data_IF_281613718314
#
_entry.id   IF_281613718314
#
_cell.length_a   1.000
_cell.length_b   1.000
_cell.length_c   1.000
_cell.angle_alpha   90.00
_cell.angle_beta   90.00
_cell.angle_gamma   90.00
#
_symmetry.space_group_name_H-M   'P 1'
#
loop_
_entity.id
_entity.type
_entity.pdbx_description
1 polymer ?
#
# COMPACT_ATOMS: atom_id res chain seq x y z
N UNK A 1 -7.98 -14.87 26.67
CA UNK A 1 -7.39 -14.34 26.31
C UNK A 1 -7.87 -13.16 25.39
N UNK A 2 -8.09 -11.59 25.97
CA UNK A 2 -8.92 -10.50 25.22
C UNK A 2 -7.86 -10.40 24.08
N UNK A 3 -8.03 -10.78 23.33
CA UNK A 3 -7.48 -10.25 21.59
C UNK A 3 -7.84 -9.16 21.45
N UNK A 4 -6.94 -8.65 21.30
CA UNK A 4 -6.47 -6.78 21.41
C UNK A 4 -7.15 -6.30 20.12
N UNK A 5 -8.87 -6.23 20.20
CA UNK A 5 -9.82 -5.39 19.52
C UNK A 5 -8.79 -3.80 19.74
N UNK A 6 -9.17 -3.46 18.18
CA UNK A 6 -9.13 -1.73 18.01
C UNK A 6 -10.00 -1.72 17.26
N UNK A 7 -11.64 -1.38 17.34
CA UNK A 7 -11.94 0.13 17.78
C UNK A 7 -11.43 1.46 17.31
N UNK A 8 -10.03 1.29 16.77
CA UNK A 8 -9.66 2.37 16.15
C UNK A 8 -9.81 2.83 14.40
N UNK A 9 -10.27 1.20 14.13
CA UNK A 9 -10.56 1.23 12.47
C UNK A 9 -11.76 1.81 12.23
N UNK A 10 -12.73 1.73 12.16
CA UNK A 10 -14.12 2.39 11.97
C UNK A 10 -14.55 1.68 10.73
N UNK A 11 -14.63 0.65 10.56
CA UNK A 11 -15.66 -0.09 9.43
C UNK A 11 -16.80 -0.69 10.40
N UNK A 12 -17.32 0.16 10.42
CA UNK A 12 -19.28 -0.46 10.64
C UNK A 12 -19.28 -1.86 9.37
N UNK A 13 -18.28 -2.65 8.70
CA UNK A 13 -18.90 -3.77 8.64
C UNK A 13 -18.43 -4.76 9.18
N UNK A 14 -19.07 -5.68 9.82
CA UNK A 14 -18.72 -6.96 10.82
C UNK A 14 -18.12 -7.64 10.08
N UNK A 15 -16.99 -7.84 9.94
CA UNK A 15 -15.53 -8.48 9.17
C UNK A 15 -16.22 -9.38 9.76
N UNK A 16 -16.98 -10.99 9.34
CA UNK A 16 -16.98 -11.90 9.63
C UNK A 16 -15.79 -13.13 9.80
N UNK A 17 -14.55 -12.66 9.76
CA UNK A 17 -13.58 -12.97 9.47
C UNK A 17 -12.13 -12.68 10.67
N UNK A 18 -11.46 -13.20 11.33
CA UNK A 18 -10.54 -12.81 12.15
C UNK A 18 -9.67 -11.90 10.66
N UNK A 19 -8.39 -11.21 12.22
CA UNK A 19 -7.72 -10.53 10.83
C UNK A 19 -6.00 -11.13 11.68
N UNK A 20 -6.02 -11.54 9.92
CA UNK A 20 -4.64 -12.08 10.13
C UNK A 20 -3.58 -11.20 10.57
N UNK A 21 -3.04 -10.55 11.57
CA UNK A 21 -2.13 -9.92 11.43
C UNK A 21 -0.82 -10.63 11.53
N UNK A 22 -0.29 -11.66 11.34
CA UNK A 22 0.78 -12.00 10.54
C UNK A 22 1.14 -11.10 9.34
N UNK A 23 -0.03 -11.13 8.45
CA UNK A 23 -0.33 -9.89 6.96
C UNK A 23 0.02 -8.91 7.04
N UNK A 24 -0.33 -8.04 8.44
CA UNK A 24 -0.17 -6.74 8.09
C UNK A 24 1.49 -6.15 8.30
N UNK A 25 2.14 -7.15 9.62
CA UNK A 25 3.35 -7.35 9.92
C UNK A 25 4.14 -7.40 8.27
N UNK A 26 4.12 -8.24 7.85
CA UNK A 26 4.61 -8.61 6.66
C UNK A 26 4.20 -7.52 5.57
N UNK A 27 3.26 -6.65 5.05
CA UNK A 27 3.21 -4.85 4.95
C UNK A 27 3.83 -4.30 5.32
N UNK A 28 4.39 -4.15 6.91
CA UNK A 28 4.91 -3.42 7.30
C UNK A 28 6.41 -3.44 6.89
N UNK A 29 6.75 -4.89 6.69
CA UNK A 29 7.94 -5.13 6.38
C UNK A 29 8.67 -4.82 4.81
N UNK A 30 7.29 -5.10 4.03
CA UNK A 30 7.53 -4.32 3.00
C UNK A 30 7.61 -3.16 2.58
N UNK A 31 7.23 -2.28 3.46
CA UNK A 31 6.79 -0.84 4.20
C UNK A 31 8.19 -0.27 4.17
N UNK A 32 8.63 -1.02 5.40
CA UNK A 32 10.18 -0.41 5.71
C UNK A 32 11.44 -0.42 5.28
N UNK A 33 11.07 -2.02 3.91
CA UNK A 33 11.94 -2.26 2.53
C UNK A 33 12.10 -1.31 1.61
N UNK A 34 10.96 -0.66 1.30
CA UNK A 34 10.85 0.47 0.52
C UNK A 34 11.74 1.43 1.01
N UNK A 35 11.10 2.16 1.86
CA UNK A 35 12.27 3.10 2.72
C UNK A 35 13.19 3.06 2.56
N UNK A 36 14.28 1.69 3.41
CA UNK A 36 15.43 1.72 3.17
C UNK A 36 16.18 1.69 2.20
N UNK A 37 14.93 0.89 1.05
CA UNK A 37 15.83 1.05 -0.13
C UNK A 37 15.87 2.48 -0.76
N UNK A 38 15.10 3.31 -0.40
CA UNK A 38 14.94 4.62 -1.23
C UNK A 38 15.83 5.70 -0.35
N UNK A 39 16.03 5.79 1.02
CA UNK A 39 16.86 5.89 2.23
C UNK A 39 18.99 6.05 0.91
N UNK A 40 18.43 4.55 0.98
CA UNK A 40 20.09 4.29 -0.04
C UNK A 40 20.91 3.71 1.27
N UNK A 41 21.86 3.52 1.19
CA UNK A 41 23.11 2.73 1.56
C UNK A 41 24.42 4.04 1.37
N UNK A 42 25.14 4.00 2.64
CA UNK A 42 26.24 4.90 2.40
C UNK A 42 26.99 4.47 1.62
N UNK A 43 27.84 5.37 0.32
CA UNK A 43 28.58 4.79 -0.64
C UNK A 43 29.65 4.17 -0.64
N UNK A 44 30.15 4.12 0.76
CA UNK A 44 31.81 3.11 0.79
C UNK A 44 30.97 1.82 1.81
N UNK A 45 29.42 1.69 1.88
CA UNK A 45 29.24 -0.08 2.65
C UNK A 45 29.73 -1.12 1.29
N UNK A 46 29.64 -2.31 1.66
CA UNK A 46 30.00 -3.31 0.66
C UNK A 46 29.02 -3.44 -0.20
N UNK A 47 29.31 -4.03 -1.54
CA UNK A 47 28.71 -3.90 -2.42
C UNK A 47 27.76 -5.06 -1.98
N UNK A 48 27.66 -5.94 -1.80
CA UNK A 48 26.35 -6.91 -1.06
C UNK A 48 25.43 -6.17 -0.46
N UNK A 49 25.40 -4.95 0.53
CA UNK A 49 24.63 -4.50 1.22
C UNK A 49 23.62 -3.28 0.36
N UNK A 50 24.41 -3.03 -0.70
CA UNK A 50 23.59 -1.68 -1.63
C UNK A 50 22.80 -2.73 -2.68
N UNK A 51 23.17 -4.15 -2.75
CA UNK A 51 22.91 -4.98 -4.29
C UNK A 51 21.05 -5.74 -2.92
N UNK A 52 21.41 -5.81 -1.56
CA UNK A 52 20.68 -6.41 -0.88
C UNK A 52 19.43 -5.69 -0.80
N UNK A 53 19.95 -4.13 -0.35
CA UNK A 53 19.18 -3.22 -0.09
C UNK A 53 18.16 -2.46 -1.64
N UNK A 54 19.07 -2.45 -2.67
CA UNK A 54 18.26 -2.38 -4.16
C UNK A 54 17.23 -3.32 -4.31
N UNK A 55 17.99 -4.49 -4.43
CA UNK A 55 16.59 -5.92 -4.11
C UNK A 55 15.33 -6.08 -3.91
N UNK A 56 15.84 -5.76 -2.25
CA UNK A 56 14.75 -5.83 -1.24
C UNK A 56 13.67 -4.49 -1.53
N UNK A 57 14.38 -3.73 -1.70
CA UNK A 57 13.25 -2.72 -2.56
C UNK A 57 12.16 -2.65 -3.73
N UNK A 58 13.02 -3.17 -4.60
CA UNK A 58 12.56 -3.77 -5.75
C UNK A 58 11.53 -4.94 -5.86
N UNK A 59 11.62 -5.44 -4.76
CA UNK A 59 10.60 -7.03 -4.10
C UNK A 59 9.79 -6.51 -3.42
N UNK A 60 9.73 -5.29 -2.71
CA UNK A 60 8.81 -4.84 -1.69
C UNK A 60 7.67 -4.34 -2.02
N UNK A 61 7.54 -3.83 -3.79
CA UNK A 61 6.56 -3.52 -4.14
C UNK A 61 5.03 -4.23 -4.47
N UNK A 62 5.97 -5.09 -5.49
CA UNK A 62 5.18 -6.50 -5.83
C UNK A 62 5.03 -7.17 -4.83
N UNK A 63 5.83 -7.07 -3.62
CA UNK A 63 5.08 -8.23 -2.28
C UNK A 63 3.81 -7.87 -1.92
N UNK A 64 4.18 -6.04 -1.54
CA UNK A 64 2.64 -5.22 -0.99
C UNK A 64 1.55 -5.70 -1.40
N UNK A 65 1.33 -5.78 -3.08
CA UNK A 65 0.20 -5.81 -4.01
C UNK A 65 -0.26 -7.36 -4.21
N UNK A 66 1.25 -8.61 -4.12
CA UNK A 66 0.21 -9.49 -3.76
C UNK A 66 -0.38 -9.66 -2.22
N UNK A 67 0.18 -9.14 -1.35
CA UNK A 67 -0.49 -8.73 -0.04
C UNK A 67 -1.51 -8.64 0.37
N UNK A 68 -2.05 -7.32 -0.90
CA UNK A 68 -3.15 -6.34 -1.04
C UNK A 68 -4.51 -7.43 -1.77
N UNK A 69 -3.71 -8.16 -2.65
CA UNK A 69 -4.70 -9.06 -3.50
C UNK A 69 -4.93 -9.85 -2.45
N UNK A 70 -4.45 -10.78 -1.72
CA UNK A 70 -4.61 -11.44 -1.05
C UNK A 70 -5.67 -11.28 0.30
N UNK A 71 -5.63 -10.16 0.71
CA UNK A 71 -6.10 -9.20 1.65
C UNK A 71 -7.57 -9.35 1.12
N UNK A 72 -8.01 -9.08 0.43
CA UNK A 72 -8.91 -8.17 -0.35
C UNK A 72 -9.53 -9.68 -0.90
N UNK A 73 -9.20 -10.73 -1.12
CA UNK A 73 -9.66 -11.80 -1.54
C UNK A 73 -10.37 -12.74 -0.72
N UNK A 74 -9.66 -12.53 0.76
CA UNK A 74 -10.15 -12.75 2.01
C UNK A 74 -11.36 -12.15 2.70
N UNK A 75 -11.00 -10.74 2.48
CA UNK A 75 -12.42 -10.25 2.88
C UNK A 75 -13.57 -10.19 1.87
N UNK A 76 -13.45 -10.02 0.89
CA UNK A 76 -14.88 -9.76 -0.14
C UNK A 76 -15.03 -11.31 -1.09
N UNK A 77 -14.83 -12.33 -0.51
CA UNK A 77 -15.04 -13.38 -1.40
C UNK A 77 -16.49 -13.16 -1.87
N UNK A 78 -17.21 -13.01 -2.17
CA UNK A 78 -18.82 -12.47 -2.66
C UNK A 78 -18.62 -11.30 -3.43
N UNK A 79 -18.05 -10.37 -3.37
CA UNK A 79 -17.91 -9.16 -4.33
C UNK A 79 -17.88 -9.77 -5.64
N UNK A 80 -18.29 -9.57 -6.49
CA UNK A 80 -18.13 -9.80 -7.97
C UNK A 80 -19.15 -8.42 -8.44
N UNK A 81 -18.57 -8.06 -9.89
CA UNK A 81 -19.28 -7.48 -10.41
C UNK A 81 -21.05 -7.20 -10.47
N UNK A 82 -21.13 -8.37 -10.66
CA UNK A 82 -22.63 -9.00 -10.51
C UNK A 82 -23.30 -8.71 -8.98
N UNK A 83 -22.40 -8.57 -8.20
CA UNK A 83 -23.06 -8.75 -6.74
C UNK A 83 -23.90 -7.24 -6.20
N UNK A 84 -24.21 -6.48 -6.66
CA UNK A 84 -25.49 -5.23 -7.30
C UNK A 84 -24.42 -4.43 -6.63
N UNK A 85 -25.10 -2.91 -6.87
CA UNK A 85 -24.69 -1.49 -7.22
C UNK A 85 -24.41 -1.04 -5.51
N UNK A 86 -25.25 -1.20 -4.67
CA UNK A 86 -24.99 -1.04 -3.41
C UNK A 86 -23.96 -1.90 -2.47
N UNK A 87 -23.14 -2.63 -3.30
CA UNK A 87 -22.42 -4.22 -2.38
C UNK A 87 -21.20 -3.19 -3.18
N UNK A 88 -21.00 -2.98 -4.49
CA UNK A 88 -19.86 -2.04 -5.16
C UNK A 88 -19.77 -1.03 -4.06
N UNK A 89 -20.86 -0.38 -4.45
CA UNK A 89 -20.67 1.47 -3.41
C UNK A 89 -20.33 1.26 -2.23
N UNK A 90 -20.55 0.32 -1.24
CA UNK A 90 -20.04 0.57 0.20
C UNK A 90 -18.22 -0.46 0.20
N UNK A 91 -18.14 -1.02 -0.86
CA UNK A 91 -16.64 -1.18 -1.36
C UNK A 91 -16.09 -0.26 -1.34
N UNK A 92 -16.49 0.34 -2.50
CA UNK A 92 -15.66 1.47 -3.22
C UNK A 92 -15.62 2.57 -2.01
N UNK A 93 -16.46 2.94 -1.73
CA UNK A 93 -16.53 4.19 -0.10
C UNK A 93 -15.40 3.12 0.53
N UNK A 94 -15.53 1.85 1.21
CA UNK A 94 -14.33 1.88 2.18
C UNK A 94 -12.53 2.02 1.54
N UNK A 95 -13.04 1.58 0.27
CA UNK A 95 -11.36 1.77 -0.61
C UNK A 95 -10.81 3.54 -0.57
N UNK A 96 -11.99 4.29 -0.67
CA UNK A 96 -11.89 6.09 -0.94
C UNK A 96 -11.35 6.31 0.45
N UNK A 97 -12.54 6.17 1.36
CA UNK A 97 -12.39 6.56 3.09
C UNK A 97 -10.73 6.08 3.50
N UNK A 98 -10.27 4.61 3.09
CA UNK A 98 -9.10 4.60 3.26
C UNK A 98 -7.74 5.29 2.49
N UNK A 99 -8.12 5.94 1.25
CA UNK A 99 -6.93 6.36 0.54
C UNK A 99 -6.87 7.74 0.25
N UNK A 100 -8.11 8.56 0.55
CA UNK A 100 -8.56 9.74 -0.11
C UNK A 100 -8.22 10.64 0.80
N UNK A 101 -8.62 10.54 2.23
CA UNK A 101 -8.14 11.48 3.38
C UNK A 101 -6.50 12.21 3.21
N UNK A 102 -5.71 10.88 3.73
CA UNK A 102 -4.03 10.91 3.58
C UNK A 102 -3.74 11.65 2.45
N UNK A 103 -3.89 10.66 0.75
CA UNK A 103 -3.29 11.50 0.05
C UNK A 103 -3.89 13.14 -0.49
N UNK A 104 -4.78 13.20 0.10
CA UNK A 104 -5.39 14.90 -0.14
C UNK A 104 -4.48 15.67 1.12
N UNK A 105 -4.54 15.31 2.06
CA UNK A 105 -3.69 16.51 3.32
C UNK A 105 -2.42 16.24 2.96
N UNK A 106 -1.58 15.28 2.39
CA UNK A 106 0.06 15.07 2.16
C UNK A 106 0.25 15.43 0.55
N UNK A 107 -0.49 15.79 0.05
CA UNK A 107 -0.64 16.33 -1.26
C UNK A 107 -0.87 18.01 -1.41
N UNK A 108 -1.59 18.26 -0.53
CA UNK A 108 -1.41 19.78 -0.12
C UNK A 108 -0.75 19.93 0.57
N UNK A 109 0.17 19.01 1.60
CA UNK A 109 1.57 19.93 2.17
C UNK A 109 2.63 19.28 1.05
N UNK A 110 2.55 18.70 -0.08
CA UNK A 110 3.56 18.57 -0.56
C UNK A 110 3.53 20.20 -1.94
N UNK A 111 2.08 20.59 -1.96
CA UNK A 111 2.50 21.90 -3.28
C UNK A 111 2.68 22.62 -2.40
N UNK A 112 2.18 23.03 -0.48
CA UNK A 112 3.20 24.41 0.22
C UNK A 112 4.14 24.59 -0.02
N UNK A 113 4.68 23.20 0.36
CA UNK A 113 6.55 23.05 0.98
C UNK A 113 7.07 23.42 -1.01
N UNK A 114 6.48 23.12 -1.87
CA UNK A 114 6.54 23.40 -3.34
C UNK A 114 6.94 25.01 -3.76
N UNK A 115 6.01 25.95 -2.91
CA UNK A 115 6.37 27.34 -3.03
C UNK A 115 7.71 27.45 -2.20
N UNK A 116 8.55 26.27 -1.18
CA UNK A 116 10.21 26.65 -0.72
C UNK A 116 10.89 26.11 -1.72
N UNK A 117 10.45 25.00 -2.11
CA UNK A 117 11.15 24.20 -2.91
C UNK A 117 11.53 24.00 -4.54
N UNK A 118 10.86 24.87 -5.01
CA UNK A 118 9.94 24.69 -6.24
C UNK A 118 9.43 23.67 -7.01
N UNK A 119 9.03 24.07 -8.31
CA UNK A 119 8.30 23.07 -9.07
C UNK A 119 8.83 21.84 -9.44
N UNK A 120 10.07 21.26 -9.85
CA UNK A 120 10.95 20.04 -9.44
C UNK A 120 10.73 19.23 -8.99
N UNK A 121 11.16 19.89 -7.60
CA UNK A 121 10.78 18.84 -6.42
C UNK A 121 9.41 18.48 -6.25
N UNK A 122 8.06 19.03 -6.34
CA UNK A 122 6.68 18.69 -6.74
C UNK A 122 6.37 17.87 -7.50
N UNK A 123 6.78 18.06 -8.52
CA UNK A 123 7.21 16.89 -9.79
C UNK A 123 7.63 15.76 -9.37
N UNK A 124 8.97 15.80 -8.67
CA UNK A 124 9.50 14.30 -7.68
C UNK A 124 8.80 13.95 -7.17
N UNK A 125 8.22 14.52 -6.09
CA UNK A 125 7.83 13.76 -4.87
C UNK A 125 6.28 13.16 -5.32
N UNK A 126 5.47 14.17 -6.20
CA UNK A 126 4.03 13.51 -6.99
C UNK A 126 4.46 12.25 -7.69
N UNK A 127 5.11 12.34 -8.43
CA UNK A 127 5.77 11.50 -9.32
C UNK A 127 5.61 9.96 -8.89
N UNK A 128 6.29 9.53 -7.20
CA UNK A 128 6.44 8.54 -7.01
C UNK A 128 5.26 8.15 -6.13
N UNK A 129 4.73 9.59 -5.69
CA UNK A 129 3.44 9.12 -4.99
C UNK A 129 2.00 8.80 -5.94
N UNK A 130 2.57 9.41 -7.28
CA UNK A 130 1.04 8.91 -8.26
C UNK A 130 1.04 8.01 -8.62
N UNK A 131 2.58 7.15 -9.24
CA UNK A 131 2.67 5.78 -9.81
C UNK A 131 1.89 4.60 -8.71
N UNK A 132 2.54 5.07 -7.26
CA UNK A 132 2.27 3.93 -6.43
C UNK A 132 0.83 3.85 -6.27
N UNK A 133 0.10 5.16 -6.01
CA UNK A 133 -1.54 5.51 -5.39
C UNK A 133 -2.56 5.07 -6.46
N UNK A 134 -2.13 5.02 -7.93
CA UNK A 134 -2.24 4.50 -9.58
C UNK A 134 -2.73 2.98 -9.13
N UNK A 135 -1.43 2.35 -9.15
CA UNK A 135 -1.48 1.28 -8.71
C UNK A 135 -2.25 0.53 -7.86
N UNK A 136 -1.99 0.77 -6.78
CA UNK A 136 -3.26 0.67 -5.56
C UNK A 136 -4.90 0.92 -6.27
N UNK A 137 -5.56 1.78 -6.86
CA UNK A 137 -6.54 2.39 -7.22
C UNK A 137 -7.20 1.36 -7.79
N UNK A 138 -5.94 1.08 -9.00
CA UNK A 138 -6.26 0.43 -10.44
C UNK A 138 -6.20 -0.85 -9.76
N UNK A 139 -6.01 -2.00 -8.82
CA UNK A 139 -6.18 -2.77 -7.76
C UNK A 139 -7.41 -2.76 -7.72
N UNK A 140 -7.78 -1.90 -6.69
CA UNK A 140 -8.62 -2.21 -6.27
C UNK A 140 -10.27 -1.87 -7.24
N UNK A 141 -9.89 -0.95 -8.13
CA UNK A 141 -11.02 -0.82 -9.52
C UNK A 141 -11.25 -2.24 -10.33
N UNK A 142 -9.97 -3.03 -10.60
CA UNK A 142 -9.83 -4.17 -10.82
C UNK A 142 -10.51 -5.70 -9.69
N UNK A 143 -10.45 -5.49 -9.14
CA UNK A 143 -10.76 -6.84 -7.87
C UNK A 143 -12.37 -6.77 -8.02
N UNK A 144 -13.42 -6.14 -8.14
CA UNK A 144 -14.77 -6.69 -8.28
C UNK A 144 -14.55 -7.70 -9.54
N UNK A 145 -14.13 -6.71 -10.47
CA UNK A 145 -13.89 -7.61 -11.82
C UNK A 145 -13.51 -8.75 -12.30
N UNK A 146 -12.39 -8.89 -11.19
CA UNK A 146 -11.27 -10.15 -11.31
C UNK A 146 -12.15 -11.30 -10.80
N UNK A 147 -12.67 -10.61 -9.25
CA UNK A 147 -13.15 -11.69 -8.28
C UNK A 147 -13.96 -12.98 -8.49
N UNK A 148 -14.77 -12.47 -9.49
CA UNK A 148 -15.64 -13.72 -10.01
C UNK A 148 -15.22 -14.73 -10.80
N UNK A 149 -13.66 -13.78 -11.80
CA UNK A 149 -13.30 -15.12 -12.31
C UNK A 149 -12.15 -16.16 -12.24
N UNK A 150 -11.59 -15.40 -10.72
CA UNK A 150 -10.63 -15.66 -10.00
C UNK A 150 -11.16 -17.23 -9.45
N UNK A 151 -11.87 -16.73 -8.90
CA UNK A 151 -12.91 -17.33 -7.84
C UNK A 151 -13.52 -19.12 -8.56
N UNK A 152 -13.74 -18.73 -9.97
CA UNK A 152 -14.34 -19.90 -10.42
C UNK A 152 -13.65 -20.51 -11.76
N UNK A 153 -12.21 -19.88 -11.85
CA UNK A 153 -11.31 -20.24 -12.91
C UNK A 153 -9.81 -19.77 -12.07
N UNK A 154 -9.37 -20.69 -10.66
CA UNK A 154 -8.31 -20.34 -10.27
C UNK A 154 -6.82 -20.16 -11.03
N UNK A 155 -6.82 -21.80 -11.87
CA UNK A 155 -5.60 -22.31 -12.53
C UNK A 155 -5.47 -21.16 -13.36
N UNK A 156 -6.25 -21.12 -13.98
CA UNK A 156 -6.67 -20.20 -15.43
C UNK A 156 -6.14 -18.75 -15.04
N UNK A 157 -6.40 -18.43 -14.12
CA UNK A 157 -6.08 -16.78 -13.56
C UNK A 157 -4.54 -16.93 -13.05
N UNK A 158 -4.32 -18.19 -12.42
CA UNK A 158 -2.54 -17.94 -12.19
C UNK A 158 -1.99 -17.97 -13.38
N UNK A 159 -2.26 -19.24 -14.39
CA UNK A 159 -1.64 -19.20 -15.81
C UNK A 159 -1.25 -18.00 -16.59
N UNK A 160 -2.76 -16.87 -16.62
CA UNK A 160 -3.09 -16.18 -17.00
C UNK A 160 -1.82 -14.64 -16.76
N UNK A 161 -1.68 -14.45 -15.53
CA UNK A 161 -1.23 -13.87 -14.50
C UNK A 161 0.34 -14.04 -14.67
N UNK A 162 1.04 -15.21 -14.78
CA UNK A 162 2.06 -15.82 -14.74
C UNK A 162 2.94 -15.52 -16.47
N UNK A 163 1.82 -15.65 -17.83
CA UNK A 163 2.37 -15.22 -18.71
C UNK A 163 1.98 -14.08 -19.16
N UNK A 164 0.96 -13.22 -18.22
CA UNK A 164 1.29 -12.02 -18.53
C UNK A 164 2.58 -11.46 -18.12
N UNK A 165 2.85 -11.99 -16.19
CA UNK A 165 4.07 -11.35 -15.90
C UNK A 165 5.41 -12.04 -16.71
N UNK A 166 5.36 -12.89 -17.28
CA UNK A 166 6.63 -13.42 -18.27
C UNK A 166 6.63 -12.66 -19.55
N UNK A 167 5.82 -12.23 -20.19
CA UNK A 167 5.58 -10.93 -21.13
C UNK A 167 6.12 -9.74 -20.76
N UNK A 168 5.57 -9.13 -19.86
CA UNK A 168 6.19 -7.90 -19.55
C UNK A 168 7.57 -7.93 -19.09
N UNK A 169 8.09 -9.30 -18.33
CA UNK A 169 9.15 -9.27 -18.01
C UNK A 169 10.47 -9.32 -19.00
N UNK A 170 9.68 -10.44 -20.09
CA UNK A 170 10.47 -9.87 -21.45
C UNK A 170 10.75 -8.27 -21.77
N UNK A 171 9.60 -8.07 -21.85
CA UNK A 171 9.80 -6.08 -22.12
C UNK A 171 10.31 -5.62 -21.32
N UNK A 172 10.80 -5.57 -20.23
CA UNK A 172 11.34 -4.60 -19.20
C UNK A 172 12.64 -5.10 -19.31
N UNK A 173 13.01 -6.60 -19.86
CA UNK A 173 14.43 -7.00 -20.23
C UNK A 173 14.86 -6.36 -21.60
N UNK A 174 13.79 -6.34 -22.92
CA UNK A 174 14.17 -6.04 -23.71
C UNK A 174 14.37 -4.50 -24.32
N UNK A 175 13.38 -3.53 -23.47
CA UNK A 175 13.43 -2.65 -23.94
C UNK A 175 13.52 -1.60 -22.63
N UNK A 176 14.15 0.06 -22.96
CA UNK A 176 14.92 1.11 -21.97
C UNK A 176 13.76 1.27 -21.33
N UNK A 177 12.17 1.03 -21.18
CA UNK A 177 11.28 1.46 -20.42
C UNK A 177 11.10 1.33 -19.39
N UNK A 178 10.63 2.45 -18.52
CA UNK A 178 10.27 1.64 -16.93
C UNK A 178 9.01 1.37 -17.08
N UNK A 179 9.36 0.24 -17.47
CA UNK A 179 7.33 -0.44 -17.09
C UNK A 179 6.80 -0.43 -15.62
N UNK A 180 7.65 -0.62 -14.34
CA UNK A 180 7.74 -0.69 -12.84
C UNK A 180 6.70 0.80 -12.63
N UNK A 181 6.78 1.96 -13.32
CA UNK A 181 6.10 3.15 -13.20
C UNK A 181 4.59 3.07 -13.60
N UNK A 182 4.36 2.13 -14.49
CA UNK A 182 2.94 2.09 -15.31
C UNK A 182 2.11 0.90 -14.59
N UNK A 183 1.07 1.32 -13.67
CA UNK A 183 0.31 0.90 -12.90
C UNK A 183 -0.45 -0.34 -13.61
N UNK A 184 -0.77 -0.39 -14.55
CA UNK A 184 -0.99 -1.83 -15.24
C UNK A 184 -0.03 -3.23 -15.12
N UNK A 185 0.89 -2.74 -15.12
CA UNK A 185 2.14 -3.89 -14.85
C UNK A 185 1.67 -4.48 -13.81
N UNK A 186 1.28 -3.97 -12.68
CA UNK A 186 1.08 -4.53 -11.11
C UNK A 186 0.25 -5.15 -11.27
N UNK A 187 -0.86 -5.64 -11.99
CA UNK A 187 -1.94 -6.28 -12.06
C UNK A 187 -1.60 -7.84 -11.87
N UNK A 188 -0.83 -8.67 -13.41
CA UNK A 188 -0.28 -9.91 -12.86
C UNK A 188 -0.39 -10.60 -10.99
N UNK A 189 0.82 -9.10 -10.46
CA UNK A 189 1.20 -9.70 -9.29
C UNK A 189 0.16 -9.51 -8.61
N UNK A 190 -1.19 -8.80 -8.50
CA UNK A 190 -2.44 -8.68 -7.46
C UNK A 190 -3.45 -9.70 -7.75
N UNK A 191 -3.20 -10.37 -8.64
CA UNK A 191 -3.74 -11.09 -9.42
C UNK A 191 -3.43 -12.66 -8.65
N UNK A 192 -1.94 -12.88 -9.00
CA UNK A 192 -1.59 -14.03 -8.32
C UNK A 192 -1.75 -13.84 -6.55
N UNK A 193 -1.89 -12.74 -5.99
CA UNK A 193 -1.91 -12.43 -4.50
C UNK A 193 -3.79 -12.81 -4.22
N UNK A 194 -4.62 -12.72 -5.55
CA UNK A 194 -5.84 -13.28 -5.00
C UNK A 194 -5.86 -14.69 -5.42
N UNK A 195 -4.93 -15.57 -5.62
CA UNK A 195 -5.20 -17.10 -5.80
C UNK A 195 -4.70 -17.59 -4.73
N UNK A 196 -3.44 -17.35 -3.73
CA UNK A 196 -3.00 -17.55 -2.90
C UNK A 196 -3.77 -18.07 -1.51
N UNK A 197 -3.75 -19.18 -1.18
CA UNK A 197 -4.45 -19.75 0.02
C UNK A 197 -3.45 -19.51 1.55
N UNK A 198 -4.07 -19.14 2.44
CA UNK A 198 -3.68 -19.18 3.33
C UNK A 198 -2.03 -19.67 4.02
N UNK A 199 -1.00 -19.41 4.08
CA UNK A 199 0.04 -20.05 4.38
C UNK A 199 -0.18 -19.65 5.89
N UNK A 200 0.63 -20.65 6.58
CA UNK A 200 0.86 -20.84 7.99
C UNK A 200 2.19 -19.60 8.30
N UNK A 201 1.63 -18.70 8.72
CA UNK A 201 2.88 -17.65 9.15
C UNK A 201 3.42 -17.82 10.55
N UNK A 202 4.79 -17.85 10.71
CA UNK A 202 5.20 -17.56 12.32
C UNK A 202 4.91 -16.58 12.99
N UNK A 203 4.18 -17.04 14.39
CA UNK A 203 4.19 -15.87 15.49
C UNK A 203 4.89 -14.72 15.41
N UNK A 204 5.83 -14.43 15.09
CA UNK A 204 6.37 -13.65 15.42
C UNK A 204 6.33 -11.91 14.55
N UNK A 205 5.79 -12.65 13.32
CA UNK A 205 5.41 -12.00 12.02
C UNK A 205 3.88 -10.69 12.89
N UNK A 206 3.11 -11.98 13.83
CA UNK A 206 2.35 -11.08 14.58
C UNK A 206 2.63 -10.03 16.13
N UNK A 207 3.96 -9.75 16.03
CA UNK A 207 4.23 -9.09 17.18
C UNK A 207 3.92 -7.49 16.92
N UNK A 208 3.70 -7.03 18.17
CA UNK A 208 2.78 -5.13 18.35
C UNK A 208 3.71 -4.51 17.31
N UNK A 209 4.94 -4.58 17.28
CA UNK A 209 5.72 -3.56 16.66
C UNK A 209 5.69 -3.82 14.94
N UNK A 210 5.81 -5.18 14.80
CA UNK A 210 5.89 -5.29 12.48
C UNK A 210 3.93 -5.35 12.71
N UNK A 211 3.48 -5.35 13.46
CA UNK A 211 1.63 -5.30 13.28
C UNK A 211 1.61 -3.59 13.03
N UNK A 212 1.94 -3.01 13.81
CA UNK A 212 2.28 -1.23 13.94
C UNK A 212 2.46 -0.81 12.95
N UNK A 213 3.58 -1.23 12.30
CA UNK A 213 4.36 -0.65 11.11
C UNK A 213 3.83 -1.17 9.70
N UNK A 214 3.22 -2.40 9.92
CA UNK A 214 1.94 -2.83 9.01
C UNK A 214 0.38 -2.27 8.84
N UNK A 215 0.09 -1.77 9.96
CA UNK A 215 -1.04 -0.74 9.94
C UNK A 215 -0.92 0.92 9.03
N UNK A 216 0.62 1.41 9.77
CA UNK A 216 1.05 2.52 9.31
C UNK A 216 1.63 2.42 7.46
N UNK A 217 1.93 1.44 6.90
CA UNK A 217 2.48 0.58 6.13
C UNK A 217 1.93 1.80 4.49
N UNK A 218 0.69 1.98 4.58
CA UNK A 218 0.18 2.69 3.44
C UNK A 218 0.78 4.43 3.91
N UNK A 219 0.49 4.79 4.56
CA UNK A 219 1.12 6.37 5.02
C UNK A 219 2.47 6.25 4.98
N UNK A 220 3.44 4.70 5.09
CA UNK A 220 4.53 5.20 5.19
C UNK A 220 5.00 5.33 3.43
N UNK A 221 4.54 4.30 3.04
CA UNK A 221 4.61 4.42 1.10
C UNK A 221 4.14 5.90 0.59
N UNK A 222 3.30 6.38 0.82
CA UNK A 222 3.17 8.11 0.76
C UNK A 222 3.63 8.82 1.26
N UNK A 223 4.63 8.77 2.57
CA UNK A 223 4.77 10.06 2.99
C UNK A 223 6.51 9.73 3.52
N UNK A 224 7.22 8.65 2.82
CA UNK A 224 8.30 8.47 2.70
C UNK A 224 9.31 9.48 1.45
N UNK A 225 8.35 9.93 0.24
CA UNK A 225 9.09 10.56 -0.68
C UNK A 225 9.32 12.02 -0.07
N UNK A 226 8.21 12.39 0.87
CA UNK A 226 8.65 13.82 1.23
C UNK A 226 10.09 14.12 2.03
N UNK A 227 9.98 12.56 2.79
CA UNK A 227 11.43 12.84 4.13
C UNK A 227 12.61 12.60 2.82
N UNK A 228 12.37 12.08 1.86
CA UNK A 228 14.01 11.47 1.42
C UNK A 228 14.19 12.57 0.08
N UNK A 229 13.28 13.61 -0.53
CA UNK A 229 13.08 14.42 -1.59
C UNK A 229 13.22 15.85 -0.50
N UNK A 230 12.86 15.61 0.73
CA UNK A 230 13.16 16.34 1.37
C UNK A 230 14.53 17.05 2.40
N UNK A 231 14.97 15.46 2.58
CA UNK A 231 16.67 15.64 3.29
C UNK A 231 17.47 14.72 2.30
N UNK A 232 17.14 14.82 0.79
CA UNK A 232 18.53 14.22 -0.36
C UNK A 232 18.62 12.66 0.45
N UNK A 233 20.04 12.24 -0.36
CA UNK A 233 20.25 10.74 -0.70
C UNK A 233 21.29 11.15 0.27
N UNK A 234 21.91 9.96 1.40
CA UNK A 234 22.97 9.71 2.26
C UNK A 234 24.28 9.82 1.69
N UNK A 235 24.96 10.81 2.03
CA UNK A 235 26.38 10.66 1.80
C UNK A 235 27.38 9.51 1.88
N UNK A 236 28.56 9.90 1.03
CA UNK A 236 29.64 8.78 1.22
C UNK A 236 30.66 8.86 2.70
N UNK A 237 30.73 7.74 3.35
CA UNK A 237 31.94 7.66 3.62
C UNK A 237 32.33 7.44 5.45
N UNK A 238 31.17 7.41 6.03
CA UNK A 238 31.47 7.34 7.51
C UNK A 238 30.12 6.13 8.57
N UNK A 239 30.82 5.63 9.79
CA UNK A 239 29.82 5.64 10.40
C UNK A 239 28.79 6.31 10.85
N UNK A 240 28.79 7.68 11.10
CA UNK A 240 27.68 8.68 11.21
C UNK A 240 26.42 8.60 9.82
N UNK A 241 27.43 8.44 8.95
CA UNK A 241 25.97 8.32 7.82
C UNK A 241 25.11 7.16 7.78
N UNK A 242 25.72 5.86 8.48
CA UNK A 242 24.95 5.21 8.68
C UNK A 242 23.87 5.24 9.69
N UNK A 243 24.53 6.18 10.80
CA UNK A 243 22.99 6.74 11.72
C UNK A 243 22.28 7.54 10.83
N UNK A 244 22.38 8.39 10.42
CA UNK A 244 21.64 9.30 9.55
C UNK A 244 21.03 8.65 8.65
N UNK A 245 21.33 7.70 8.39
CA UNK A 245 20.14 6.48 7.17
C UNK A 245 19.17 6.11 8.25
N UNK A 246 19.60 5.50 9.22
CA UNK A 246 18.57 4.59 10.67
C UNK A 246 17.44 6.36 10.56
N UNK A 247 18.36 7.20 11.04
CA UNK A 247 17.48 8.42 11.59
C UNK A 247 16.14 8.98 10.36
N UNK A 248 17.14 8.24 9.13
CA UNK A 248 15.63 8.82 7.90
C UNK A 248 14.91 7.97 7.92
N UNK A 249 15.14 6.79 8.07
CA UNK A 249 14.00 6.17 8.38
C UNK A 249 13.31 5.66 9.22
N UNK A 250 13.94 6.14 10.71
CA UNK A 250 13.24 6.41 11.83
C UNK A 250 11.87 7.51 11.63
N UNK A 251 12.31 8.78 10.66
CA UNK A 251 11.90 9.71 10.70
C UNK A 251 11.05 9.61 9.92
N UNK A 252 10.97 8.87 8.72
CA UNK A 252 9.87 8.34 7.78
C UNK A 252 8.86 7.57 8.58
N UNK A 253 9.00 6.58 9.83
CA UNK A 253 8.12 5.63 9.83
C UNK A 253 7.33 6.93 11.08
N UNK A 254 7.90 8.26 11.62
CA UNK A 254 7.49 8.95 12.57
C UNK A 254 6.30 9.75 12.12
N UNK A 255 6.59 10.32 10.76
CA UNK A 255 6.19 10.72 9.73
C UNK A 255 4.61 10.09 9.17
N UNK A 256 4.62 8.65 8.77
CA UNK A 256 3.96 7.86 8.77
C UNK A 256 2.83 7.79 9.85
N UNK A 257 3.16 7.22 11.20
CA UNK A 257 2.68 7.31 12.38
C UNK A 257 1.90 8.53 12.40
N UNK A 258 2.63 9.84 12.77
CA UNK A 258 1.66 10.82 12.57
C UNK A 258 0.69 10.88 11.90
N UNK A 259 0.75 11.24 10.04
CA UNK A 259 -0.18 11.45 9.19
C UNK A 259 -1.10 10.16 9.51
N UNK A 260 -1.47 8.37 10.17
CA UNK A 260 -1.77 7.72 10.11
C UNK A 260 -2.74 8.23 11.23
N UNK A 261 -2.48 8.59 12.68
CA UNK A 261 -3.07 8.92 13.58
C UNK A 261 -4.45 10.65 13.50
N UNK A 262 -3.19 11.89 13.10
CA UNK A 262 -3.75 12.47 12.89
C UNK A 262 -4.81 13.00 11.91
N UNK A 263 -4.17 12.34 10.70
CA UNK A 263 -4.74 12.18 9.37
C UNK A 263 -6.06 11.07 8.83
N UNK A 264 -5.27 10.16 9.02
CA UNK A 264 -6.11 8.85 8.01
C UNK A 264 -6.89 8.45 9.39
N UNK A 265 -6.76 8.30 10.61
CA UNK A 265 -7.45 7.55 10.85
C UNK A 265 -8.95 8.35 10.97
N UNK A 266 -8.93 9.95 11.16
CA UNK A 266 -10.37 10.62 11.74
C UNK A 266 -10.69 11.45 10.51
N UNK A 267 -9.54 11.06 9.14
CA UNK A 267 -10.76 11.49 8.40
C UNK A 267 -11.29 10.00 7.35
N UNK A 268 -11.00 8.77 8.04
CA UNK A 268 -11.67 7.50 7.44
C UNK A 268 -12.78 7.52 7.92
N UNK A 269 -12.44 8.15 9.34
CA UNK A 269 -14.09 7.76 10.33
C UNK A 269 -15.22 8.65 9.70
N UNK A 270 -14.91 10.12 9.31
CA UNK A 270 -15.40 11.13 9.01
C UNK A 270 -16.47 10.85 7.74
N UNK A 271 -14.94 10.42 6.80
CA UNK A 271 -16.01 9.74 5.65
C UNK A 271 -17.10 8.67 5.49
N UNK A 272 -16.53 7.63 6.27
CA UNK A 272 -17.65 6.62 6.69
C UNK A 272 -19.03 6.98 8.04
N UNK A 273 -18.99 8.20 8.44
CA UNK A 273 -20.25 8.64 9.31
C UNK A 273 -20.81 9.24 7.92
N UNK A 274 -20.16 10.08 7.29
CA UNK A 274 -20.99 10.75 6.02
C UNK A 274 -21.79 9.42 5.17
N UNK A 275 -21.37 8.63 4.51
CA UNK A 275 -21.58 7.87 3.76
C UNK A 275 -22.69 7.08 4.75
N UNK A 276 -22.87 6.49 6.13
CA UNK A 276 -23.66 5.92 7.15
C UNK A 276 -24.94 7.19 7.06
N UNK A 277 -24.78 8.51 7.00
CA UNK A 277 -25.86 9.25 7.09
C UNK A 277 -26.67 9.41 5.49
N UNK A 278 -26.06 9.02 4.40
CA UNK A 278 -26.31 9.35 3.33
C UNK A 278 -27.32 8.07 2.98
N UNK A 279 -26.93 6.95 3.24
CA UNK A 279 -27.66 5.38 3.36
C UNK A 279 -28.98 5.47 4.12
N UNK A 280 -28.87 6.22 5.21
CA UNK A 280 -30.14 6.71 6.29
C UNK A 280 -30.92 7.71 5.22
N UNK A 281 -30.80 8.52 4.57
CA UNK A 281 -31.39 9.63 4.21
C UNK A 281 -32.24 8.65 2.88
N UNK A 282 -31.58 8.23 2.11
CA UNK A 282 -32.23 7.46 1.13
C UNK A 282 -33.35 6.41 1.50
N UNK A 283 -32.97 5.92 2.47
CA UNK A 283 -33.90 4.78 2.88
C UNK A 283 -35.22 5.20 3.50
N UNK A 284 -34.85 5.96 3.81
CA UNK A 284 -35.95 7.60 4.27
C UNK A 284 -37.08 8.04 3.11
N UNK A 285 -36.25 8.08 2.40
CA UNK A 285 -37.18 8.24 0.86
C UNK A 285 -37.97 7.21 0.03
N UNK A 286 -37.23 6.38 0.22
CA UNK A 286 -37.74 4.90 -0.37
C UNK A 286 -38.88 4.04 0.28
N UNK A 287 -39.67 4.80 1.88
CA UNK A 287 -40.30 4.07 2.52
C UNK A 287 -41.65 4.73 2.49
#
# INVERSE_FOLDING_TARGET
MSGLTSVSEGAALSHPRPEILALTGLRGLAGVAVVASTVGVWRTAPDVLHDLVAGVGVLAIPFFLVLSGYVLAYNYPSLSYSAGRQLIGRYAMARVARLAPLFLVVGACVLLLGALNGGDWVRAVYADQAWFVASVVLCYAAYPLLAGFVASRRVAAIVAALVVGAVLLVVELGTSVELYRIPIVWLPVFVLGMTLRMPSFPRWLANRVLVRIGVISYPLFLTHSLVIHGFGRVPAGSVPNALLALCWIALAVLVAEGAHRYVGVPGRRWLMDLARRLDRRTASVDG
#
